data_IF_475424317965
#
_entry.id   IF_475424317965
#
_cell.length_a   1.000
_cell.length_b   1.000
_cell.length_c   1.000
_cell.angle_alpha   90.00
_cell.angle_beta   90.00
_cell.angle_gamma   90.00
#
_symmetry.space_group_name_H-M   'P 1'
#
loop_
_entity.id
_entity.type
_entity.pdbx_description
1 polymer ?
#
# COMPACT_ATOMS: atom_id res chain seq x y z
N UNK A 1 16.00 -15.05 -13.86
CA UNK A 1 15.13 -15.29 -12.77
C UNK A 1 13.95 -14.10 -12.71
N UNK A 2 12.82 -14.39 -12.31
CA UNK A 2 11.67 -13.04 -11.87
C UNK A 2 11.76 -12.93 -10.91
N UNK A 3 11.65 -11.75 -9.96
CA UNK A 3 11.03 -11.10 -8.51
C UNK A 3 9.66 -10.90 -8.94
N UNK A 4 9.17 -11.66 -7.96
CA UNK A 4 7.62 -11.21 -7.32
C UNK A 4 7.11 -10.98 -6.36
N UNK A 5 6.24 -10.18 -6.39
CA UNK A 5 5.43 -9.33 -5.08
C UNK A 5 4.31 -9.85 -4.72
N UNK A 6 3.83 -10.52 -4.11
CA UNK A 6 2.50 -10.89 -4.01
C UNK A 6 1.51 -10.42 -2.56
N UNK A 7 0.94 -9.73 -2.76
CA UNK A 7 -0.20 -9.25 -1.49
C UNK A 7 -1.40 -9.43 -1.55
N UNK A 8 -1.69 -10.11 -0.45
CA UNK A 8 -2.58 -11.32 -0.08
C UNK A 8 -3.54 -10.68 1.16
N UNK A 9 -4.80 -9.64 0.77
CA UNK A 9 -5.48 -9.72 1.66
C UNK A 9 -6.49 -10.55 2.50
N UNK A 10 -5.01 -11.58 3.42
CA UNK A 10 -5.96 -12.24 4.46
C UNK A 10 -4.50 -12.21 5.55
N UNK A 11 -5.21 -12.58 6.57
CA UNK A 11 -4.22 -12.74 7.58
C UNK A 11 -3.60 -13.93 7.54
N UNK A 12 -3.06 -14.26 7.03
CA UNK A 12 -1.57 -15.89 6.53
C UNK A 12 -1.43 -15.71 8.18
N UNK A 13 -2.11 -16.37 9.21
CA UNK A 13 -1.26 -17.02 9.87
C UNK A 13 -0.05 -17.73 9.83
N UNK A 14 0.71 -17.72 11.14
CA UNK A 14 1.84 -18.16 11.32
C UNK A 14 1.91 -19.67 10.79
N UNK A 15 1.32 -20.68 10.68
CA UNK A 15 1.12 -21.80 10.26
C UNK A 15 0.50 -21.73 8.42
N UNK A 16 0.00 -20.80 8.05
CA UNK A 16 -0.27 -21.26 6.37
C UNK A 16 1.24 -21.01 5.92
N UNK A 17 2.17 -20.00 6.35
CA UNK A 17 3.31 -19.72 5.94
C UNK A 17 4.23 -20.34 5.80
N UNK A 18 4.10 -21.64 7.14
CA UNK A 18 4.73 -23.05 6.57
C UNK A 18 4.92 -22.98 5.84
N UNK A 19 3.81 -23.50 5.26
CA UNK A 19 3.86 -23.72 3.61
C UNK A 19 4.35 -23.22 2.52
N UNK A 20 4.91 -21.87 2.34
CA UNK A 20 5.62 -21.33 1.65
C UNK A 20 7.34 -20.58 1.96
N UNK A 21 8.08 -21.53 2.09
CA UNK A 21 9.26 -21.46 2.98
C UNK A 21 9.78 -19.91 2.15
N UNK A 22 9.84 -20.41 0.87
CA UNK A 22 10.36 -19.63 0.01
C UNK A 22 10.29 -17.91 -0.18
N UNK A 23 8.95 -17.84 0.52
CA UNK A 23 8.22 -16.33 0.39
C UNK A 23 8.56 -15.65 1.94
N UNK A 24 8.34 -14.67 1.60
CA UNK A 24 8.39 -13.87 3.23
C UNK A 24 6.96 -12.87 2.91
N UNK A 25 6.19 -12.95 4.00
CA UNK A 25 4.99 -12.90 4.04
C UNK A 25 4.72 -11.29 4.40
N UNK A 26 3.85 -10.24 3.76
CA UNK A 26 4.26 -9.05 4.88
C UNK A 26 2.83 -8.77 4.74
N UNK A 27 2.16 -8.73 5.98
CA UNK A 27 0.46 -8.54 6.24
C UNK A 27 0.24 -7.48 6.12
N UNK A 28 -1.12 -6.85 5.17
CA UNK A 28 -1.58 -5.24 4.87
C UNK A 28 -3.03 -5.32 5.20
N UNK A 29 -3.06 -4.79 6.52
CA UNK A 29 -4.16 -4.94 6.72
C UNK A 29 -5.26 -3.72 6.29
N UNK A 30 -6.55 -3.81 5.40
CA UNK A 30 -7.67 -2.68 4.87
C UNK A 30 -7.35 -1.66 4.57
N UNK A 31 -6.01 -1.75 3.05
CA UNK A 31 -5.55 -0.50 2.75
C UNK A 31 -6.20 -0.01 1.77
N UNK A 32 -6.40 1.37 0.84
CA UNK A 32 -7.10 1.81 -0.15
C UNK A 32 -5.98 2.37 -0.94
N UNK A 33 -5.10 2.05 -2.13
CA UNK A 33 -4.62 2.85 -2.80
C UNK A 33 -5.12 4.12 -3.75
N UNK A 34 -4.28 5.54 -3.33
CA UNK A 34 -5.16 6.16 -4.37
C UNK A 34 -4.10 6.56 -4.79
N UNK A 35 -4.42 6.64 -6.46
CA UNK A 35 -3.46 6.67 -7.53
C UNK A 35 -4.01 7.84 -8.74
N UNK A 36 -3.08 8.94 -8.92
CA UNK A 36 -3.73 9.66 -10.00
C UNK A 36 -2.74 10.80 -10.07
N UNK A 37 -3.10 11.77 -11.52
CA UNK A 37 -1.79 12.68 -11.32
C UNK A 37 -2.48 14.02 -9.95
N UNK A 38 -1.16 14.48 -9.60
CA UNK A 38 -1.20 15.65 -8.69
C UNK A 38 -0.19 16.88 -9.04
N UNK A 39 -0.47 17.89 -9.77
CA UNK A 39 -0.17 18.79 -10.48
C UNK A 39 1.20 19.42 -9.62
N UNK A 40 1.00 19.54 -8.31
CA UNK A 40 1.89 19.98 -7.55
C UNK A 40 1.82 20.34 -6.12
N UNK A 41 2.90 20.26 -4.90
CA UNK A 41 2.81 20.06 -3.39
C UNK A 41 1.74 20.69 -2.63
N UNK A 42 1.22 21.48 -3.20
CA UNK A 42 -0.18 21.93 -2.48
C UNK A 42 -1.68 21.07 -2.73
N UNK A 43 -1.85 21.31 -4.01
CA UNK A 43 -2.86 19.78 -4.62
C UNK A 43 -2.51 18.56 -3.57
N UNK A 44 -1.40 17.91 -3.04
CA UNK A 44 -1.19 16.76 -2.37
C UNK A 44 -1.61 17.34 -0.99
N UNK A 45 -0.94 17.90 -0.03
CA UNK A 45 -1.20 18.68 0.86
C UNK A 45 -2.88 19.29 1.25
N UNK A 46 -3.78 19.32 0.49
CA UNK A 46 -5.14 19.17 -0.28
C UNK A 46 -5.92 17.77 0.74
N UNK A 47 -5.27 17.25 0.05
CA UNK A 47 -5.83 15.34 -0.72
C UNK A 47 -5.46 14.94 0.99
N UNK A 48 -4.13 15.36 1.16
CA UNK A 48 -3.90 14.51 2.85
C UNK A 48 -4.60 15.03 3.96
N UNK A 49 -5.17 16.23 3.75
CA UNK A 49 -5.84 17.38 4.82
C UNK A 49 -7.28 16.36 4.65
N UNK A 50 -7.60 16.65 3.26
CA UNK A 50 -9.17 15.89 3.04
C UNK A 50 -9.18 15.03 3.90
N UNK A 51 -8.50 13.31 3.42
CA UNK A 51 -7.98 12.26 4.22
C UNK A 51 -8.14 12.41 5.36
N UNK A 52 -7.30 13.10 6.24
CA UNK A 52 -6.88 13.26 7.47
C UNK A 52 -8.42 13.61 8.25
N UNK A 53 -9.33 14.94 7.60
CA UNK A 53 -10.96 15.32 8.09
C UNK A 53 -11.66 13.91 8.28
N UNK A 54 -11.57 13.38 7.30
CA UNK A 54 -12.02 11.88 6.89
C UNK A 54 -11.97 10.92 7.79
N UNK A 55 -11.36 10.57 8.63
CA UNK A 55 -10.64 9.72 9.67
C UNK A 55 -9.88 8.65 8.90
N UNK A 56 -9.50 9.00 7.62
CA UNK A 56 -8.66 8.20 7.21
C UNK A 56 -7.32 8.21 7.09
N UNK A 57 -6.51 7.35 8.04
CA UNK A 57 -4.85 7.17 8.09
C UNK A 57 -4.59 6.95 6.64
N UNK A 58 -3.57 7.92 6.19
CA UNK A 58 -2.49 7.32 5.50
C UNK A 58 -1.39 6.76 5.97
N UNK A 59 -1.46 5.80 4.86
CA UNK A 59 -0.04 4.85 5.70
C UNK A 59 1.38 5.01 4.56
N UNK A 60 0.80 4.95 3.00
CA UNK A 60 2.13 5.30 2.23
C UNK A 60 1.62 6.26 0.98
N UNK A 61 2.40 7.07 0.66
CA UNK A 61 2.66 7.84 -0.24
C UNK A 61 3.29 7.66 -1.13
N UNK A 62 3.55 7.07 -2.73
CA UNK A 62 4.80 6.89 -3.21
C UNK A 62 4.82 7.96 -4.70
N UNK A 63 5.63 8.37 -5.12
CA UNK A 63 5.44 9.16 -6.39
C UNK A 63 6.01 7.47 -7.46
N UNK A 64 5.31 7.47 -8.73
CA UNK A 64 5.02 6.52 -9.68
C UNK A 64 6.01 7.19 -10.40
N UNK A 65 7.05 7.02 -10.93
CA UNK A 65 7.83 7.94 -12.08
C UNK A 65 7.38 7.43 -13.50
N UNK A 66 6.99 8.16 -14.72
CA UNK A 66 7.00 7.95 -15.75
C UNK A 66 8.07 7.00 -16.64
N UNK A 67 7.60 6.44 -17.13
CA UNK A 67 8.49 5.36 -17.91
C UNK A 67 9.29 6.03 -18.93
#
# INVERSE_FOLDING_TARGET
MARMLIRVDADLNEDLLTAFPQLVARHHPASTTLSGDVADQQELQGILNLLTSLGVDVVEVVTIPEA
#
